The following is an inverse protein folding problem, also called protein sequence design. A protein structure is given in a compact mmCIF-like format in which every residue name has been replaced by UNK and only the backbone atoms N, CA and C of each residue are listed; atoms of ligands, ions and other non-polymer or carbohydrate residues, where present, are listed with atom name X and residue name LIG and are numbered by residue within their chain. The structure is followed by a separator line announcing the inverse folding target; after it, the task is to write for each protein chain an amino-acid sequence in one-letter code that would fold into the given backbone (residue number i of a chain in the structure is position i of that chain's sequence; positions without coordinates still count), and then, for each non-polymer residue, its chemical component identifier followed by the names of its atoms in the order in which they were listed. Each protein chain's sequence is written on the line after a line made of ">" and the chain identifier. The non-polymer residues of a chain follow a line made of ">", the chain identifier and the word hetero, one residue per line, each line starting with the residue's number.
data_IF_875004660106
#
_entry.id   IF_875004660106
#
_cell.length_a   1.000
_cell.length_b   1.000
_cell.length_c   1.000
_cell.angle_alpha   90.00
_cell.angle_beta   90.00
_cell.angle_gamma   90.00
#
_symmetry.space_group_name_H-M   'P 1'
#
loop_
_entity.id
_entity.type
_entity.pdbx_description
1 polymer ?
#
# COMPACT_ATOMS: atom_id res chain seq x y z
N UNK A 1 5.51 10.55 23.88
CA UNK A 1 4.93 9.57 25.10
C UNK A 1 3.87 8.77 24.54
N UNK A 2 4.00 7.46 24.10
CA UNK A 2 2.73 6.62 23.60
C UNK A 2 1.62 5.86 24.89
N UNK A 3 0.74 6.15 24.73
CA UNK A 3 0.04 5.35 25.86
C UNK A 3 -0.60 4.19 25.17
N UNK A 4 0.12 3.32 25.89
CA UNK A 4 -0.26 1.85 25.65
C UNK A 4 -2.25 1.69 26.25
N UNK A 5 -2.88 1.61 25.41
CA UNK A 5 -4.38 0.69 25.89
C UNK A 5 -4.08 -0.75 25.27
N UNK A 6 -4.10 -1.22 26.47
CA UNK A 6 -3.34 -3.02 26.17
C UNK A 6 -5.00 -4.04 26.37
N UNK A 7 -5.72 -4.12 25.49
CA UNK A 7 -6.63 -5.18 25.82
C UNK A 7 -5.23 -6.71 25.08
N UNK A 8 -4.86 -7.44 25.89
CA UNK A 8 -3.75 -8.11 25.54
C UNK A 8 -4.39 -8.93 25.17
N UNK A 9 -4.28 -9.31 23.61
CA UNK A 9 -4.39 -10.71 22.74
C UNK A 9 -3.15 -11.05 22.97
N UNK A 10 -2.74 -12.20 23.52
CA UNK A 10 -1.65 -12.90 23.91
C UNK A 10 -1.48 -13.23 22.02
N UNK A 11 -0.25 -13.09 21.57
CA UNK A 11 0.46 -13.45 20.14
C UNK A 11 0.28 -12.28 19.44
N UNK A 12 -0.14 -11.35 19.71
CA UNK A 12 -0.76 -9.92 18.94
C UNK A 12 0.08 -8.42 19.09
N UNK A 13 1.09 -8.13 18.42
CA UNK A 13 1.95 -7.19 18.98
C UNK A 13 1.63 -6.10 17.77
N UNK A 14 1.28 -4.59 18.17
CA UNK A 14 0.80 -4.09 17.75
C UNK A 14 2.28 -2.72 17.08
N UNK A 15 2.31 -2.45 16.18
CA UNK A 15 3.72 -1.42 16.06
C UNK A 15 2.99 -0.34 14.79
N UNK A 16 3.49 0.92 15.06
CA UNK A 16 2.84 2.46 14.78
C UNK A 16 4.45 2.73 13.94
N UNK A 17 4.02 3.16 12.60
CA UNK A 17 5.43 3.85 11.79
C UNK A 17 4.53 5.10 11.46
N UNK A 18 5.72 6.20 11.73
CA UNK A 18 5.10 7.55 10.75
C UNK A 18 4.70 7.51 9.49
N UNK A 19 3.76 7.91 8.84
CA UNK A 19 3.60 8.23 7.23
C UNK A 19 4.28 9.67 6.90
N UNK A 20 5.32 10.68 7.48
CA UNK A 20 5.07 11.98 7.15
C UNK A 20 4.53 12.79 7.30
N UNK A 21 3.65 12.45 7.49
CA UNK A 21 2.50 13.83 7.73
C UNK A 21 1.47 14.15 9.07
N UNK A 22 2.20 13.84 10.35
CA UNK A 22 2.30 13.93 11.74
C UNK A 22 1.28 15.51 12.10
N UNK A 23 1.40 16.66 10.93
CA UNK A 23 0.15 17.72 11.38
C UNK A 23 -0.58 17.68 10.45
N UNK A 24 -1.31 16.14 9.98
CA UNK A 24 -2.34 15.72 8.97
C UNK A 24 -2.01 16.12 7.81
N UNK A 25 -3.13 15.76 6.47
CA UNK A 25 -3.22 15.73 5.45
C UNK A 25 -3.64 17.08 5.05
N UNK A 26 -3.25 18.00 4.49
CA UNK A 26 -3.31 19.88 4.15
C UNK A 26 -3.63 19.94 2.70
N UNK A 27 -3.06 19.30 1.73
CA UNK A 27 -3.21 19.30 0.65
C UNK A 27 -3.18 18.18 -0.37
N UNK A 28 -4.66 18.37 -0.78
CA UNK A 28 -5.20 17.51 -2.07
C UNK A 28 -4.77 17.09 -3.11
N UNK A 29 -3.90 18.15 -3.99
CA UNK A 29 -2.53 18.21 -4.79
C UNK A 29 -1.76 17.58 -4.20
N UNK A 30 -1.15 17.22 -3.23
CA UNK A 30 -0.08 15.88 -2.86
C UNK A 30 -0.09 14.81 -2.68
N UNK A 31 -1.33 14.45 -3.14
CA UNK A 31 -1.58 12.80 -3.20
C UNK A 31 -0.73 11.98 -3.26
N UNK A 32 -0.03 12.12 -4.48
CA UNK A 32 0.83 11.47 -4.52
C UNK A 32 2.60 11.70 -4.24
N UNK A 33 2.97 12.35 -3.83
CA UNK A 33 3.71 13.00 -2.77
C UNK A 33 3.46 11.94 -1.30
N UNK A 34 2.78 11.90 -0.98
CA UNK A 34 1.93 11.79 0.10
C UNK A 34 1.94 9.73 0.35
N UNK A 35 1.59 9.42 -1.37
CA UNK A 35 1.12 7.66 -1.30
C UNK A 35 3.11 7.62 -1.83
N UNK A 36 4.01 8.06 -1.85
CA UNK A 36 5.37 8.14 -2.47
C UNK A 36 6.48 8.17 -0.94
N UNK A 37 5.94 9.13 0.24
CA UNK A 37 6.38 8.95 1.47
C UNK A 37 5.79 7.83 1.86
N UNK A 38 4.65 7.74 2.90
CA UNK A 38 4.12 6.39 2.82
C UNK A 38 4.63 5.09 2.46
N UNK A 39 5.03 4.78 1.09
CA UNK A 39 5.48 3.37 0.73
C UNK A 39 7.12 3.32 0.94
N UNK A 40 7.84 4.66 1.13
CA UNK A 40 8.99 4.98 1.58
C UNK A 40 9.28 4.48 2.92
N UNK A 41 8.48 5.36 4.15
CA UNK A 41 8.33 4.99 5.44
C UNK A 41 7.69 3.75 6.08
N UNK A 42 6.83 3.03 5.32
CA UNK A 42 6.24 1.84 5.60
C UNK A 42 7.54 0.56 5.51
N UNK A 43 8.43 0.60 4.01
CA UNK A 43 9.13 -0.14 3.41
C UNK A 43 9.93 0.03 4.51
N UNK A 44 10.43 1.15 5.11
CA UNK A 44 11.64 1.49 6.20
C UNK A 44 11.15 0.75 7.50
N UNK A 45 10.20 1.06 7.74
CA UNK A 45 9.21 0.62 9.19
C UNK A 45 9.00 -0.78 9.09
N UNK A 46 8.82 -1.48 8.03
CA UNK A 46 9.14 -2.93 7.87
C UNK A 46 10.21 -4.00 7.85
N UNK A 47 11.21 -3.29 7.83
CA UNK A 47 12.72 -4.03 7.70
C UNK A 47 13.06 -3.52 8.72
N UNK A 48 12.65 -2.67 9.71
CA UNK A 48 13.21 -2.63 11.26
C UNK A 48 12.27 -3.30 11.94
N UNK A 49 11.05 -3.60 11.83
CA UNK A 49 10.20 -4.35 12.39
C UNK A 49 10.53 -5.70 12.54
N UNK A 50 11.09 -6.07 10.67
CA UNK A 50 11.39 -7.87 10.78
C UNK A 50 12.79 -8.36 11.25
N UNK A 51 13.65 -7.03 11.12
CA UNK A 51 14.93 -7.37 11.63
C UNK A 51 14.85 -7.25 13.35
N UNK A 52 14.44 -6.67 14.53
CA UNK A 52 13.86 -6.13 15.24
C UNK A 52 13.11 -7.79 16.07
N UNK A 53 12.14 -8.53 15.35
CA UNK A 53 11.82 -9.67 15.22
C UNK A 53 12.38 -11.07 15.37
N UNK A 54 13.37 -10.72 14.54
CA UNK A 54 14.30 -11.50 14.31
C UNK A 54 15.60 -11.43 15.19
N UNK A 55 15.58 -10.45 15.44
CA UNK A 55 17.22 -10.24 16.77
C UNK A 55 16.23 -10.74 18.17
N UNK A 56 15.23 -10.63 18.07
CA UNK A 56 14.45 -11.13 19.48
C UNK A 56 14.25 -12.84 19.53
N UNK A 57 14.40 -13.48 18.31
CA UNK A 57 14.39 -14.63 17.95
C UNK A 57 12.60 -15.01 17.86
N UNK A 58 12.32 -14.10 16.91
CA UNK A 58 10.81 -14.68 16.61
C UNK A 58 10.91 -14.21 15.15
N UNK A 59 11.84 -14.88 13.98
CA UNK A 59 11.59 -14.40 12.94
C UNK A 59 10.61 -14.47 12.17
N UNK A 60 9.93 -13.20 11.36
CA UNK A 60 8.56 -13.32 10.47
C UNK A 60 8.89 -13.91 9.24
N UNK A 61 7.74 -15.07 9.32
CA UNK A 61 7.81 -15.94 8.37
C UNK A 61 6.53 -15.66 6.77
N UNK A 62 5.84 -14.49 7.45
CA UNK A 62 4.98 -14.20 6.17
C UNK A 62 4.56 -12.82 6.48
N UNK A 63 4.20 -12.22 5.34
CA UNK A 63 3.84 -11.12 5.18
C UNK A 63 2.81 -10.55 4.59
N UNK A 64 1.55 -10.47 5.01
CA UNK A 64 0.57 -10.03 4.63
C UNK A 64 -0.15 -8.65 4.62
N UNK A 65 -0.36 -7.92 3.69
CA UNK A 65 -0.26 -6.52 3.52
C UNK A 65 -1.62 -6.45 2.26
N UNK A 66 -1.99 -5.01 2.80
CA UNK A 66 -3.51 -4.51 2.15
C UNK A 66 -3.00 -3.58 0.68
N UNK A 67 -3.18 -4.01 -0.13
CA UNK A 67 -2.75 -3.51 -1.87
C UNK A 67 -3.27 -2.05 -1.74
N UNK A 68 -2.46 -0.74 -1.42
CA UNK A 68 -2.58 0.57 -1.65
C UNK A 68 -2.53 0.75 -3.24
N UNK A 69 -3.27 1.40 -3.64
CA UNK A 69 -3.44 1.43 -5.60
C UNK A 69 -2.61 2.10 -6.00
N UNK A 70 -1.22 2.29 -5.51
CA UNK A 70 -0.34 3.06 -6.28
C UNK A 70 1.33 2.26 -5.88
N UNK A 71 0.89 0.86 -5.49
CA UNK A 71 2.16 0.09 -6.14
C UNK A 71 3.11 -0.28 -7.43
N UNK A 72 3.36 0.63 -7.93
CA UNK A 72 4.40 0.55 -9.16
C UNK A 72 5.08 -0.37 -8.88
N UNK A 73 5.06 -2.04 -9.20
CA UNK A 73 5.71 -3.01 -9.03
C UNK A 73 7.36 -2.52 -7.96
N UNK A 74 7.40 -3.65 -7.10
CA UNK A 74 8.61 -4.36 -7.09
C UNK A 74 9.76 -3.71 -6.02
N UNK A 75 9.33 -3.02 -5.14
CA UNK A 75 10.60 -2.76 -4.06
C UNK A 75 10.60 -3.31 -2.65
N UNK A 76 9.61 -3.79 -1.92
CA UNK A 76 9.51 -4.32 -0.47
C UNK A 76 9.84 -5.73 -0.51
N UNK A 77 9.60 -6.38 -1.71
CA UNK A 77 8.91 -8.06 -1.57
C UNK A 77 10.32 -8.65 -1.62
N UNK A 78 10.89 -8.44 -2.53
CA UNK A 78 12.40 -9.20 -2.69
C UNK A 78 13.42 -8.93 -1.79
N UNK A 79 13.43 -8.09 -1.04
CA UNK A 79 13.97 -7.30 -0.37
C UNK A 79 14.33 -8.58 1.07
N UNK A 80 13.40 -8.86 1.51
CA UNK A 80 12.66 -9.70 3.15
C UNK A 80 13.37 -11.21 2.44
N UNK A 81 13.23 -11.65 1.70
CA UNK A 81 12.69 -13.56 1.00
C UNK A 81 11.67 -13.97 2.04
N UNK A 82 11.01 -13.25 2.44
CA UNK A 82 9.40 -13.61 2.96
C UNK A 82 8.59 -13.97 2.20
N UNK A 83 7.92 -15.00 2.31
CA UNK A 83 6.67 -15.00 1.67
C UNK A 83 5.69 -14.37 1.49
N UNK A 84 4.91 -13.77 1.20
CA UNK A 84 4.37 -12.37 0.79
C UNK A 84 2.86 -13.13 0.58
N UNK A 85 1.39 -12.15 1.33
CA UNK A 85 0.29 -12.27 0.40
C UNK A 85 -0.70 -11.53 0.60
N UNK A 86 -0.81 -11.10 -0.79
CA UNK A 86 -2.14 -9.62 -0.51
C UNK A 86 -3.77 -9.91 0.03
N UNK A 87 -3.52 -9.19 1.11
CA UNK A 87 -5.16 -9.02 1.45
C UNK A 87 -5.69 -8.32 0.39
N UNK A 88 -6.91 -8.24 0.16
CA UNK A 88 -7.75 -7.87 -0.83
C UNK A 88 -8.55 -7.35 -0.09
N UNK A 89 -8.73 -5.98 0.54
CA UNK A 89 -10.20 -5.26 1.09
C UNK A 89 -11.06 -4.30 0.10
N UNK A 90 -11.09 -4.73 -0.92
CA UNK A 90 -12.19 -3.93 -1.88
C UNK A 90 -13.18 -4.94 -2.45
N UNK A 91 -13.98 -4.41 -3.30
CA UNK A 91 -14.97 -5.18 -3.63
C UNK A 91 -14.36 -6.35 -5.08
N UNK A 92 -14.74 -7.33 -5.32
CA UNK A 92 -14.31 -8.70 -5.97
C UNK A 92 -13.79 -7.87 -7.46
N UNK A 93 -15.16 -6.79 -7.98
CA UNK A 93 -15.24 -6.33 -9.33
C UNK A 93 -14.60 -5.21 -9.23
N UNK A 94 -13.88 -4.68 -8.62
CA UNK A 94 -12.29 -3.78 -8.88
C UNK A 94 -11.42 -4.77 -9.14
N UNK A 95 -11.07 -5.75 -8.27
CA UNK A 95 -9.78 -6.74 -8.22
C UNK A 95 -9.96 -7.30 -10.09
N UNK A 96 -11.78 -7.73 -10.67
CA UNK A 96 -11.26 -7.95 -12.24
C UNK A 96 -10.85 -7.09 -12.93
N UNK A 97 -11.37 -5.52 -12.39
CA UNK A 97 -10.80 -4.37 -13.36
C UNK A 97 -9.39 -4.09 -13.36
N UNK A 98 -8.73 -4.33 -12.07
CA UNK A 98 -7.28 -4.44 -12.34
C UNK A 98 -6.55 -5.71 -12.77
N UNK A 99 -7.08 -6.66 -12.40
CA UNK A 99 -7.02 -8.20 -13.23
C UNK A 99 -6.95 -7.77 -14.69
N UNK A 100 -8.00 -7.29 -15.49
CA UNK A 100 -7.67 -7.51 -17.01
C UNK A 100 -6.95 -6.02 -17.48
N UNK A 101 -7.09 -5.13 -16.77
CA UNK A 101 -6.17 -4.00 -17.35
C UNK A 101 -4.71 -4.40 -17.19
N UNK A 102 -4.24 -5.28 -16.02
CA UNK A 102 -2.85 -5.57 -16.18
C UNK A 102 -2.42 -7.10 -17.14
N UNK A 103 -3.80 -7.45 -17.44
CA UNK A 103 -3.45 -8.93 -18.57
C UNK A 103 -3.93 -8.58 -19.55
N UNK A 104 -3.78 -7.41 -20.76
CA UNK A 104 -3.68 -6.90 -22.00
C UNK A 104 -5.18 -6.52 -22.55
N UNK A 105 -5.98 -6.06 -21.66
CA UNK A 105 -7.03 -4.92 -21.77
C UNK A 105 -6.71 -3.61 -21.06
N UNK A 106 -5.75 -2.84 -21.36
CA UNK A 106 -5.46 -2.16 -20.51
C UNK A 106 -6.01 -0.20 -21.49
N UNK A 107 -4.84 -0.74 -22.87
CA UNK A 107 -5.30 0.06 -23.32
C UNK A 107 -6.85 0.07 -23.93
N UNK A 108 -7.65 -1.05 -23.79
CA UNK A 108 -9.07 -0.86 -23.96
C UNK A 108 -9.87 -0.18 -22.86
N UNK A 109 -9.30 -0.30 -21.54
CA UNK A 109 -9.81 -0.14 -20.18
C UNK A 109 -9.72 1.55 -20.14
N UNK A 110 -8.61 1.99 -20.36
CA UNK A 110 -7.74 3.78 -20.87
C UNK A 110 -8.80 4.30 -21.60
N UNK A 111 -8.99 3.66 -22.94
CA UNK A 111 -9.52 4.27 -23.82
C UNK A 111 -11.32 4.93 -22.92
N UNK A 112 -11.46 3.61 -22.80
CA UNK A 112 -13.23 3.42 -21.81
C UNK A 112 -13.43 4.65 -20.73
N UNK A 113 -12.54 5.02 -19.95
CA UNK A 113 -12.24 6.17 -19.14
C UNK A 113 -11.73 7.44 -19.74
N UNK A 114 -11.37 8.03 -20.70
CA UNK A 114 -11.16 8.78 -21.74
C UNK A 114 -12.61 9.45 -22.06
N UNK A 115 -12.99 8.25 -22.69
CA UNK A 115 -14.40 8.75 -23.43
C UNK A 115 -15.60 9.19 -22.32
N UNK A 116 -15.51 8.60 -20.99
CA UNK A 116 -16.46 8.70 -19.66
C UNK A 116 -15.85 9.80 -19.24
N UNK A 117 -15.45 10.93 -18.65
CA UNK A 117 -14.88 11.35 -17.73
C UNK A 117 -15.81 11.62 -16.87
N UNK A 118 -16.29 10.88 -15.68
CA UNK A 118 -16.84 10.81 -14.50
C UNK A 118 -16.31 11.99 -13.63
N UNK A 119 -16.17 12.84 -12.78
CA UNK A 119 -15.46 13.76 -11.62
C UNK A 119 -15.13 12.98 -10.33
N UNK A 120 -15.89 11.45 -10.48
CA UNK A 120 -15.44 10.71 -9.28
C UNK A 120 -14.08 9.70 -10.05
N UNK A 121 -13.83 9.38 -10.52
CA UNK A 121 -13.23 8.35 -11.44
C UNK A 121 -11.54 9.12 -11.35
N UNK A 122 -11.66 10.21 -11.52
CA UNK A 122 -10.30 10.75 -11.36
C UNK A 122 -9.42 10.73 -9.96
N UNK A 123 -10.04 10.71 -9.01
CA UNK A 123 -9.74 9.80 -7.44
C UNK A 123 -8.52 8.58 -7.52
N UNK A 124 -9.69 8.12 -8.46
CA UNK A 124 -9.37 6.04 -8.96
C UNK A 124 -8.20 6.04 -9.85
N UNK A 125 -8.28 6.89 -10.65
CA UNK A 125 -7.26 6.82 -11.89
C UNK A 125 -5.99 7.44 -12.00
N UNK A 126 -6.39 9.11 -11.68
CA UNK A 126 -4.92 9.57 -11.72
C UNK A 126 -3.52 9.54 -10.53
N UNK A 127 -3.67 8.55 -10.02
CA UNK A 127 -2.64 7.87 -9.17
C UNK A 127 -2.17 7.06 -10.05
N UNK A 128 -2.19 6.65 -11.77
CA UNK A 128 -1.79 5.79 -12.26
C UNK A 128 -2.05 5.90 -13.86
N UNK A 129 -1.43 7.38 -14.25
CA UNK A 129 -1.36 7.92 -15.50
C UNK A 129 -0.16 8.92 -15.38
N UNK A 130 0.32 9.30 -14.32
CA UNK A 130 1.32 10.37 -14.51
C UNK A 130 2.75 10.26 -13.70
N UNK A 131 4.05 9.83 -14.75
CA UNK A 131 4.73 10.10 -14.58
C UNK A 131 5.75 9.56 -15.76
N UNK A 132 6.67 9.64 -16.40
CA UNK A 132 7.48 9.37 -17.42
C UNK A 132 8.16 8.65 -17.28
#
# INVERSE_FOLDING_TARGET
>A
MISKTSQNLEGLTIATFSDGYDDGFKDVHKVDHFLCEFENRGSQALEEIIGASAKEGHPVTCLVYTMLQHMGSQTGAHTFHIQSAILWIQPATVFDIYYFYFNGYGDNIRKIIDDYPSPLYWITISATADSP
#
